data_IF_505379062531
#
_entry.id   IF_505379062531
#
_cell.length_a   1.000
_cell.length_b   1.000
_cell.length_c   1.000
_cell.angle_alpha   90.00
_cell.angle_beta   90.00
_cell.angle_gamma   90.00
#
_symmetry.space_group_name_H-M   'P 1'
#
loop_
_entity.id
_entity.type
_entity.pdbx_description
1 polymer ?
#
# COMPACT_ATOMS: atom_id res chain seq x y z
N UNK A 1 40.26 9.42 -12.59
CA UNK A 1 40.03 7.85 -13.17
C UNK A 1 39.76 6.96 -11.90
N UNK A 2 38.53 6.31 -12.05
CA UNK A 2 38.67 5.13 -11.08
C UNK A 2 39.05 3.95 -11.67
N UNK A 3 40.09 3.58 -10.49
CA UNK A 3 40.31 2.27 -11.12
C UNK A 3 39.02 1.25 -10.36
N UNK A 4 39.11 0.18 -11.28
CA UNK A 4 37.68 -0.76 -11.43
C UNK A 4 38.47 -1.58 -10.50
N UNK A 5 37.20 -2.14 -9.51
CA UNK A 5 37.67 -3.06 -8.63
C UNK A 5 38.05 -4.22 -8.79
N UNK A 6 39.12 -4.88 -8.91
CA UNK A 6 39.99 -6.12 -8.65
C UNK A 6 39.37 -7.35 -7.63
N UNK A 7 38.93 -8.30 -8.88
CA UNK A 7 38.11 -9.63 -8.27
C UNK A 7 36.58 -9.26 -8.75
N UNK A 8 36.02 -9.67 -10.03
CA UNK A 8 35.00 -10.42 -10.30
C UNK A 8 35.25 -11.79 -10.87
N UNK A 9 34.79 -12.56 -10.13
CA UNK A 9 34.71 -13.90 -10.24
C UNK A 9 34.01 -13.41 -11.47
N UNK A 10 33.91 -14.70 -13.21
CA UNK A 10 32.19 -14.91 -13.99
C UNK A 10 31.23 -15.06 -13.52
N UNK A 11 30.92 -15.26 -11.78
CA UNK A 11 29.57 -15.94 -11.83
C UNK A 11 28.59 -14.74 -11.07
N UNK A 12 29.36 -13.50 -10.84
CA UNK A 12 28.77 -12.29 -9.72
C UNK A 12 28.72 -11.09 -11.06
N UNK A 13 27.98 -9.92 -10.45
CA UNK A 13 27.63 -8.59 -11.03
C UNK A 13 27.73 -8.30 -10.06
N UNK A 14 29.26 -6.87 -10.02
CA UNK A 14 29.02 -5.39 -9.47
C UNK A 14 28.61 -4.66 -10.43
N UNK A 15 27.59 -3.79 -10.17
CA UNK A 15 26.73 -2.79 -11.00
C UNK A 15 26.59 -2.88 -12.50
N UNK A 16 25.99 -2.00 -13.06
CA UNK A 16 25.94 -2.11 -14.71
C UNK A 16 26.02 -0.78 -14.97
N UNK A 17 26.64 -0.47 -16.12
CA UNK A 17 26.87 1.35 -16.58
C UNK A 17 25.14 1.25 -17.30
N UNK A 18 25.00 2.76 -16.60
CA UNK A 18 23.72 3.19 -17.36
C UNK A 18 23.63 3.34 -19.28
N UNK A 19 22.99 3.08 -19.53
CA UNK A 19 22.81 3.17 -20.99
C UNK A 19 22.82 4.98 -21.18
N UNK A 20 23.29 5.52 -22.62
CA UNK A 20 23.40 6.69 -22.88
C UNK A 20 22.58 7.81 -22.70
N UNK A 21 21.01 7.16 -23.24
CA UNK A 21 19.91 8.01 -22.62
C UNK A 21 19.54 8.36 -21.04
N UNK A 22 20.45 7.42 -20.24
CA UNK A 22 20.04 7.95 -18.78
C UNK A 22 21.68 8.66 -18.10
N UNK A 23 21.15 9.63 -17.78
CA UNK A 23 22.21 10.55 -17.32
C UNK A 23 22.68 10.42 -15.35
N UNK A 24 23.90 9.69 -15.14
CA UNK A 24 23.63 9.58 -13.80
C UNK A 24 23.60 10.80 -12.88
N UNK A 25 23.12 10.44 -11.72
CA UNK A 25 22.50 11.36 -10.89
C UNK A 25 23.73 12.53 -10.37
N UNK A 26 25.00 11.21 -10.18
CA UNK A 26 26.24 12.15 -9.63
C UNK A 26 27.35 12.69 -10.56
N UNK A 27 26.93 12.44 -11.83
CA UNK A 27 27.53 12.85 -12.86
C UNK A 27 27.69 14.84 -12.57
N UNK A 28 28.48 14.96 -13.71
CA UNK A 28 28.93 17.09 -13.96
C UNK A 28 27.47 17.29 -13.86
N UNK A 29 26.63 16.55 -15.22
CA UNK A 29 25.93 16.59 -16.16
C UNK A 29 24.36 16.64 -15.13
N UNK A 30 24.36 15.68 -14.18
CA UNK A 30 23.16 15.12 -13.29
C UNK A 30 23.01 16.21 -12.08
N UNK A 31 24.54 16.74 -11.61
CA UNK A 31 24.72 17.73 -10.67
C UNK A 31 24.02 19.46 -11.63
N UNK A 32 24.09 19.42 -12.73
CA UNK A 32 23.50 20.48 -13.66
C UNK A 32 22.24 20.74 -13.61
N UNK A 33 21.64 19.28 -13.98
CA UNK A 33 20.14 19.39 -13.90
C UNK A 33 19.51 19.36 -12.63
N UNK A 34 20.42 18.88 -11.54
CA UNK A 34 19.72 18.84 -10.09
C UNK A 34 19.60 20.72 -9.63
N UNK A 35 20.47 21.47 -9.76
CA UNK A 35 20.84 22.70 -9.24
C UNK A 35 20.05 23.84 -10.32
N UNK A 36 19.65 23.14 -11.58
CA UNK A 36 18.30 23.58 -12.28
C UNK A 36 16.85 23.43 -11.21
N UNK A 37 16.65 22.35 -11.11
CA UNK A 37 15.66 21.98 -10.27
C UNK A 37 15.23 22.77 -9.03
N UNK A 38 16.13 22.44 -8.26
CA UNK A 38 16.48 23.34 -7.34
C UNK A 38 15.95 24.87 -7.44
N UNK A 39 16.75 25.79 -8.02
CA UNK A 39 16.32 26.90 -8.78
C UNK A 39 15.08 27.34 -9.28
N UNK A 40 13.99 25.60 -9.87
CA UNK A 40 12.89 25.76 -10.52
C UNK A 40 11.99 25.57 -8.63
N UNK A 41 12.47 25.08 -7.84
CA UNK A 41 11.28 25.38 -6.63
C UNK A 41 10.95 23.65 -6.71
N UNK A 42 11.35 22.25 -7.81
CA UNK A 42 11.17 21.65 -7.68
C UNK A 42 11.87 20.29 -7.24
N UNK A 43 12.43 20.62 -6.09
CA UNK A 43 13.07 19.40 -5.40
C UNK A 43 12.55 18.88 -4.30
N UNK A 44 11.40 19.39 -3.56
CA UNK A 44 10.48 18.61 -2.31
C UNK A 44 10.34 17.59 -2.04
N UNK A 45 10.17 16.73 -3.12
CA UNK A 45 10.33 15.12 -3.33
C UNK A 45 11.59 14.68 -3.03
N UNK A 46 12.42 15.48 -3.20
CA UNK A 46 13.74 14.62 -3.37
C UNK A 46 14.40 14.65 -1.73
N UNK A 47 14.26 16.60 -1.21
CA UNK A 47 13.88 16.25 0.41
C UNK A 47 13.54 15.38 1.46
N UNK A 48 12.29 15.35 0.73
CA UNK A 48 11.39 14.22 1.43
C UNK A 48 12.20 12.83 1.84
N UNK A 49 12.15 12.38 0.55
CA UNK A 49 12.84 10.99 0.28
C UNK A 49 14.08 10.68 0.48
N UNK A 50 15.21 11.68 0.09
CA UNK A 50 16.53 11.54 0.72
C UNK A 50 17.31 11.05 1.83
N UNK A 51 16.46 11.26 3.13
CA UNK A 51 17.05 11.07 4.34
C UNK A 51 16.30 9.11 4.86
N UNK A 52 14.76 8.78 3.66
CA UNK A 52 14.84 7.32 3.72
C UNK A 52 15.25 6.23 2.28
N UNK A 53 16.31 7.07 1.40
CA UNK A 53 16.92 6.00 0.66
C UNK A 53 17.55 4.68 0.64
N UNK A 54 16.65 3.77 0.65
CA UNK A 54 17.40 2.16 0.88
C UNK A 54 17.69 1.55 -0.02
N UNK A 55 18.39 0.14 0.37
CA UNK A 55 17.99 -0.45 -1.32
C UNK A 55 17.04 -1.92 -1.09
N UNK A 56 16.46 -2.23 -2.20
CA UNK A 56 15.72 -3.32 -2.04
C UNK A 56 16.71 -4.45 -1.55
N UNK A 57 15.50 -5.04 -0.65
CA UNK A 57 16.52 -6.48 -0.10
C UNK A 57 16.62 -7.33 -0.76
N UNK A 58 15.71 -7.72 -1.75
CA UNK A 58 15.91 -9.20 -2.70
C UNK A 58 15.82 -8.08 -4.23
N UNK A 59 16.41 -8.69 -4.96
CA UNK A 59 16.05 -8.29 -6.62
C UNK A 59 14.29 -8.64 -6.89
N UNK A 60 13.58 -8.77 -6.25
CA UNK A 60 12.04 -8.79 -6.46
C UNK A 60 11.40 -7.71 -6.15
N UNK A 61 12.02 -7.27 -5.11
CA UNK A 61 11.69 -5.96 -3.74
C UNK A 61 11.70 -4.85 -4.41
N UNK A 62 11.63 -4.11 -5.31
CA UNK A 62 11.85 -3.10 -6.05
C UNK A 62 10.39 -2.29 -5.59
N UNK A 63 9.45 -2.56 -5.76
CA UNK A 63 7.95 -2.29 -4.97
C UNK A 63 8.01 -2.28 -3.49
N UNK A 64 8.72 -2.95 -2.61
CA UNK A 64 8.62 -2.63 -1.53
C UNK A 64 9.23 -1.82 -1.23
N UNK A 65 10.36 -2.09 -1.13
CA UNK A 65 11.85 -0.65 -1.12
C UNK A 65 11.51 0.94 -1.49
N UNK A 66 10.31 0.97 -2.61
CA UNK A 66 10.11 2.28 -3.03
C UNK A 66 8.65 2.58 -1.98
N UNK A 67 7.86 0.96 -1.67
CA UNK A 67 6.82 1.92 -1.12
C UNK A 67 7.63 2.07 0.53
N UNK A 68 8.27 1.44 1.23
CA UNK A 68 9.06 1.66 2.40
C UNK A 68 9.54 3.67 2.43
N UNK A 69 9.90 3.32 1.46
CA UNK A 69 10.81 5.47 1.21
C UNK A 69 9.24 6.12 1.38
N UNK A 70 8.09 5.83 0.81
CA UNK A 70 7.35 6.69 1.01
C UNK A 70 7.19 6.52 1.94
N UNK A 71 6.31 5.18 2.45
CA UNK A 71 5.69 5.30 4.03
C UNK A 71 6.62 6.58 5.13
N UNK A 72 7.97 5.99 5.41
CA UNK A 72 8.93 6.68 6.43
C UNK A 72 8.75 7.97 6.20
N UNK A 73 8.93 8.33 4.98
CA UNK A 73 9.17 10.36 4.14
C UNK A 73 8.06 10.75 4.81
N UNK A 74 6.75 10.33 4.74
CA UNK A 74 5.38 10.55 5.46
C UNK A 74 5.24 9.98 6.68
N UNK A 75 6.43 9.63 7.26
CA UNK A 75 6.46 9.22 8.85
C UNK A 75 5.27 8.33 9.44
N UNK A 76 4.88 7.59 8.54
CA UNK A 76 3.59 6.88 8.82
C UNK A 76 4.19 5.75 10.30
N UNK A 77 3.59 5.50 10.89
CA UNK A 77 4.20 4.99 11.89
C UNK A 77 3.20 3.39 11.90
N UNK A 78 4.52 2.28 11.45
CA UNK A 78 3.82 0.81 11.32
C UNK A 78 2.57 0.47 12.55
N UNK A 79 2.88 1.13 13.60
CA UNK A 79 2.59 0.33 14.70
C UNK A 79 2.50 -1.03 15.13
N UNK A 80 4.06 -1.86 14.49
CA UNK A 80 4.94 -2.62 14.61
C UNK A 80 6.13 -2.20 14.91
N UNK A 81 7.23 -3.04 16.19
CA UNK A 81 8.09 -3.01 16.40
C UNK A 81 9.05 -3.24 15.36
N UNK A 82 10.38 -2.41 14.57
CA UNK A 82 11.42 -2.96 14.16
C UNK A 82 12.59 -3.33 14.70
N UNK A 83 13.33 -2.74 15.60
CA UNK A 83 14.00 -3.35 16.47
C UNK A 83 14.00 -2.86 17.93
N UNK A 84 13.95 -3.75 18.74
CA UNK A 84 13.97 -2.98 20.16
C UNK A 84 12.58 -2.42 20.39
N UNK A 85 12.35 -1.03 21.12
CA UNK A 85 11.68 -0.35 21.19
C UNK A 85 10.69 0.49 20.34
N UNK A 86 11.90 0.76 18.83
CA UNK A 86 11.45 1.46 18.36
C UNK A 86 10.54 0.83 16.72
N UNK A 87 9.83 1.37 16.23
CA UNK A 87 8.91 1.18 15.61
C UNK A 87 9.69 2.17 14.36
N UNK A 88 9.30 1.14 13.17
CA UNK A 88 9.77 2.11 11.48
C UNK A 88 9.12 1.27 10.46
N UNK A 89 9.02 1.12 9.31
CA UNK A 89 8.83 0.21 8.18
C UNK A 89 9.84 -0.04 7.35
N UNK A 90 9.77 -1.30 7.78
CA UNK A 90 10.74 -2.37 6.83
C UNK A 90 10.21 -2.97 5.36
N UNK A 91 10.49 -3.40 4.85
CA UNK A 91 10.51 -3.84 3.43
C UNK A 91 9.60 -5.39 4.09
N UNK A 92 9.93 -6.29 4.50
CA UNK A 92 9.32 -7.40 5.09
C UNK A 92 8.35 -7.10 6.12
N UNK A 93 7.92 -5.79 6.48
CA UNK A 93 6.63 -5.35 6.93
C UNK A 93 5.69 -5.19 5.62
N UNK A 94 5.49 -5.40 4.46
CA UNK A 94 4.56 -4.86 3.71
C UNK A 94 4.22 -6.08 3.27
N UNK A 95 3.30 -6.90 3.84
CA UNK A 95 2.86 -8.36 3.39
C UNK A 95 1.37 -8.63 3.59
N UNK A 96 0.61 -7.26 3.63
CA UNK A 96 -1.15 -7.39 3.72
C UNK A 96 -1.60 -7.89 2.49
N UNK A 97 -1.28 -7.06 0.70
CA UNK A 97 -1.56 -7.84 -0.03
C UNK A 97 -1.48 -8.76 -0.67
N UNK A 98 -0.07 -9.21 -0.60
CA UNK A 98 0.58 -10.53 -0.48
C UNK A 98 1.33 -11.35 -0.13
N UNK A 99 1.33 -12.09 0.11
CA UNK A 99 2.49 -12.87 0.86
C UNK A 99 3.96 -12.71 0.60
N UNK A 100 4.75 -12.47 1.22
CA UNK A 100 6.01 -12.01 0.89
C UNK A 100 6.85 -13.17 0.14
N UNK A 101 6.73 -14.09 0.38
CA UNK A 101 7.29 -15.32 -0.38
C UNK A 101 7.33 -15.20 -1.56
N UNK A 102 5.97 -14.88 -2.43
CA UNK A 102 4.88 -14.40 -3.57
C UNK A 102 5.89 -13.27 -4.23
N UNK A 103 6.09 -12.08 -3.35
CA UNK A 103 6.53 -11.55 -3.93
C UNK A 103 7.99 -11.73 -4.00
N UNK A 104 8.49 -12.27 -3.64
CA UNK A 104 10.06 -12.67 -3.52
C UNK A 104 10.29 -13.25 -4.97
N UNK A 105 9.63 -13.95 -5.28
CA UNK A 105 9.52 -14.87 -6.48
C UNK A 105 9.32 -13.81 -7.73
N UNK A 106 8.43 -13.15 -8.07
CA UNK A 106 7.37 -12.95 -8.78
C UNK A 106 7.36 -10.79 -9.08
N UNK A 107 7.72 -10.69 -7.51
CA UNK A 107 7.22 -9.21 -7.38
C UNK A 107 5.91 -8.52 -7.36
N UNK A 108 5.89 -7.08 -7.40
CA UNK A 108 4.47 -6.79 -7.74
C UNK A 108 3.79 -6.16 -8.83
N UNK A 109 2.44 -6.13 -9.36
CA UNK A 109 1.71 -5.67 -10.07
C UNK A 109 1.59 -3.61 -9.85
N UNK A 110 0.91 -2.94 -10.90
CA UNK A 110 0.83 -1.57 -10.36
C UNK A 110 -0.46 -1.76 -9.43
N UNK A 111 -1.30 -2.33 -9.52
CA UNK A 111 -2.78 -2.34 -8.33
C UNK A 111 -2.05 -2.87 -7.39
N UNK A 112 -1.35 -4.13 -7.48
CA UNK A 112 -0.57 -4.83 -5.68
C UNK A 112 0.01 -3.92 -4.90
N UNK A 113 1.15 -2.90 -5.88
CA UNK A 113 1.42 -1.49 -5.58
C UNK A 113 0.37 -0.68 -4.78
N UNK A 114 -0.83 -0.26 -5.19
CA UNK A 114 -1.32 0.47 -5.29
C UNK A 114 -2.39 0.08 -3.69
N UNK A 115 -2.50 -1.63 -3.68
CA UNK A 115 -3.21 -2.12 -2.44
C UNK A 115 -2.22 -2.30 -1.31
N UNK A 116 -0.77 -2.16 -1.58
CA UNK A 116 -0.18 -1.84 -0.64
C UNK A 116 -0.03 -0.72 0.02
N UNK A 117 0.06 0.32 -0.77
CA UNK A 117 0.10 1.23 -0.22
C UNK A 117 -1.06 1.82 0.52
N UNK A 118 -2.43 1.48 0.28
CA UNK A 118 -3.27 1.57 0.97
C UNK A 118 -3.62 0.81 2.34
N UNK A 119 -3.29 -0.17 1.82
CA UNK A 119 -3.49 -0.72 3.06
C UNK A 119 -2.39 -0.35 4.83
N UNK A 120 -1.59 0.44 3.93
CA UNK A 120 -0.57 1.24 4.70
C UNK A 120 -0.88 3.01 5.40
N UNK A 121 -1.89 2.83 5.09
CA UNK A 121 -2.70 4.06 5.23
C UNK A 121 -2.39 5.44 4.47
N UNK A 122 -2.12 5.23 3.11
CA UNK A 122 -1.80 5.85 2.23
C UNK A 122 -2.82 6.24 1.09
N UNK A 123 -3.45 7.30 0.85
CA UNK A 123 -4.10 6.94 -1.02
C UNK A 123 -3.12 7.12 -1.82
N UNK A 124 -3.74 6.25 -2.98
CA UNK A 124 -2.73 5.54 -3.88
C UNK A 124 -3.71 6.08 -5.34
N UNK A 125 -3.51 6.90 -5.69
CA UNK A 125 -4.55 7.18 -7.37
C UNK A 125 -3.66 7.10 -8.37
N UNK A 126 -3.89 5.72 -9.09
CA UNK A 126 -2.89 5.35 -10.28
C UNK A 126 -3.65 5.95 -11.76
N UNK A 127 -2.76 6.02 -12.38
CA UNK A 127 -2.37 6.54 -13.99
C UNK A 127 -0.99 5.34 -14.82
N UNK A 128 -2.10 5.15 -15.33
CA UNK A 128 -1.92 4.51 -16.63
C UNK A 128 -1.91 4.92 -17.73
N UNK A 129 -0.95 4.76 -18.76
CA UNK A 129 -1.11 5.00 -20.26
C UNK A 129 -2.06 4.74 -20.96
N UNK A 130 -3.44 5.23 -21.43
CA UNK A 130 -4.75 4.70 -22.09
C UNK A 130 -4.29 4.56 -23.71
N UNK A 131 -4.72 3.87 -24.63
CA UNK A 131 -5.03 4.37 -25.98
C UNK A 131 -6.32 5.26 -26.28
N UNK A 132 -7.10 5.48 -25.19
CA UNK A 132 -8.14 6.49 -25.56
C UNK A 132 -7.68 8.25 -25.29
N UNK A 133 -6.27 8.29 -24.72
CA UNK A 133 -5.89 9.45 -24.64
C UNK A 133 -4.72 9.75 -25.72
N UNK A 134 -4.91 11.08 -26.67
CA UNK A 134 -3.90 11.22 -27.74
C UNK A 134 -2.49 11.61 -26.61
N UNK A 135 -1.12 11.10 -27.08
CA UNK A 135 -0.23 10.66 -26.45
C UNK A 135 0.29 12.11 -25.73
N UNK A 136 0.29 12.84 -26.85
CA UNK A 136 0.74 15.04 -26.29
C UNK A 136 -0.30 14.75 -24.96
N UNK A 137 -1.63 14.63 -25.32
CA UNK A 137 -2.53 15.21 -23.94
C UNK A 137 -1.77 14.29 -22.40
N UNK A 138 -1.73 13.12 -22.62
CA UNK A 138 -1.28 12.63 -21.78
C UNK A 138 -0.08 12.14 -21.21
N UNK A 139 0.98 12.75 -22.23
CA UNK A 139 2.69 13.40 -21.70
C UNK A 139 2.17 14.67 -20.93
N UNK A 140 1.41 15.83 -21.22
CA UNK A 140 1.39 16.94 -20.69
C UNK A 140 0.87 16.94 -19.44
N UNK A 141 -0.36 15.79 -18.78
CA UNK A 141 -0.75 15.58 -17.74
C UNK A 141 0.18 14.96 -16.87
N UNK A 142 1.37 14.02 -17.45
CA UNK A 142 2.39 14.18 -16.88
C UNK A 142 2.84 14.64 -16.16
N UNK A 143 3.43 15.71 -17.30
CA UNK A 143 4.30 16.86 -16.57
C UNK A 143 3.95 17.68 -15.61
N UNK A 144 2.15 17.59 -15.32
CA UNK A 144 1.60 18.65 -14.87
C UNK A 144 1.64 17.40 -13.05
N UNK A 145 1.35 16.50 -13.08
CA UNK A 145 1.77 15.55 -12.46
C UNK A 145 3.14 15.40 -11.48
N UNK A 146 4.11 15.41 -12.56
CA UNK A 146 5.44 16.01 -12.16
C UNK A 146 5.77 16.85 -11.01
N UNK A 147 4.79 18.05 -11.54
CA UNK A 147 5.49 19.36 -11.06
C UNK A 147 4.50 19.37 -9.43
N UNK A 148 3.38 19.04 -9.52
CA UNK A 148 3.00 18.33 -8.51
C UNK A 148 3.73 17.84 -7.66
N UNK A 149 3.90 16.44 -7.84
CA UNK A 149 5.10 15.74 -7.28
C UNK A 149 6.24 17.05 -6.42
N UNK A 150 7.06 17.07 -7.69
CA UNK A 150 8.19 17.64 -7.38
C UNK A 150 8.35 18.94 -6.04
N UNK A 151 7.18 19.45 -6.20
CA UNK A 151 6.90 20.54 -5.35
C UNK A 151 5.91 20.08 -4.38
N UNK A 152 5.84 18.96 -3.74
CA UNK A 152 5.79 18.44 -2.68
C UNK A 152 4.31 18.37 -2.16
N UNK A 153 3.28 18.71 -2.81
CA UNK A 153 1.80 18.01 -3.37
C UNK A 153 1.04 17.20 -2.97
N UNK A 154 2.41 16.00 -3.18
CA UNK A 154 2.18 14.38 -3.45
C UNK A 154 3.44 13.55 -4.04
N UNK A 155 3.52 12.16 -3.50
CA UNK A 155 4.85 12.00 -3.60
C UNK A 155 4.25 11.05 -4.89
N UNK A 156 5.32 11.01 -5.95
CA UNK A 156 5.08 9.95 -6.90
C UNK A 156 6.23 8.69 -7.28
N UNK A 157 5.20 7.59 -7.49
CA UNK A 157 6.20 6.54 -7.62
C UNK A 157 5.88 5.77 -9.18
N UNK A 158 7.02 5.67 -9.80
CA UNK A 158 6.48 4.77 -11.49
C UNK A 158 7.12 3.73 -11.43
N UNK A 159 6.25 3.06 -12.27
CA UNK A 159 6.38 1.62 -12.63
C UNK A 159 6.52 1.54 -13.97
N UNK A 160 7.52 1.05 -14.59
CA UNK A 160 7.97 1.08 -15.80
C UNK A 160 9.27 0.02 -16.25
N UNK A 161 9.21 0.25 -17.69
CA UNK A 161 10.20 -1.35 -18.13
C UNK A 161 11.14 -0.48 -18.25
N UNK A 162 12.16 -1.73 -17.38
CA UNK A 162 13.78 -1.26 -17.40
C UNK A 162 14.67 -1.43 -18.93
N UNK A 163 13.51 -1.90 -19.97
CA UNK A 163 13.99 -2.74 -21.10
C UNK A 163 13.95 -1.31 -22.42
N UNK A 164 12.97 -0.76 -22.17
CA UNK A 164 12.84 0.31 -22.42
C UNK A 164 13.64 1.67 -22.83
N UNK A 165 13.82 2.02 -21.88
CA UNK A 165 15.17 2.51 -21.01
C UNK A 165 16.41 1.83 -21.35
N UNK A 166 16.68 1.06 -22.33
CA UNK A 166 17.99 0.19 -22.52
C UNK A 166 18.68 -0.34 -21.33
N UNK A 167 17.99 -0.29 -20.40
CA UNK A 167 18.74 -1.07 -18.99
C UNK A 167 18.31 -2.57 -18.96
N UNK A 168 19.00 -3.12 -17.90
CA UNK A 168 19.01 -4.64 -18.05
C UNK A 168 17.78 -4.69 -16.89
N UNK A 169 17.21 -5.87 -17.51
CA UNK A 169 16.21 -6.63 -16.53
C UNK A 169 14.59 -5.80 -17.39
N UNK A 170 13.59 -6.37 -16.48
CA UNK A 170 12.07 -6.06 -16.78
C UNK A 170 11.61 -5.02 -16.40
N UNK A 171 10.29 -5.13 -15.38
CA UNK A 171 9.58 -4.12 -14.78
C UNK A 171 10.54 -3.67 -13.40
N UNK A 172 10.27 -2.54 -13.44
CA UNK A 172 11.35 -1.83 -11.85
C UNK A 172 9.84 -0.50 -11.26
N UNK A 173 10.25 -0.50 -9.67
CA UNK A 173 9.35 0.78 -9.52
C UNK A 173 10.71 1.12 -8.76
N UNK A 174 10.33 3.09 -8.73
CA UNK A 174 11.10 3.55 -7.76
C UNK A 174 10.68 4.98 -8.11
N UNK A 175 10.96 5.61 -6.70
CA UNK A 175 10.11 7.22 -6.39
C UNK A 175 10.59 8.22 -7.61
N UNK A 176 10.10 8.73 -8.04
CA UNK A 176 10.67 10.58 -8.21
C UNK A 176 10.92 11.37 -7.31
N UNK A 177 12.31 11.72 -7.29
CA UNK A 177 13.28 12.56 -6.76
C UNK A 177 12.68 13.67 -6.93
N UNK A 178 12.33 14.02 -8.23
CA UNK A 178 12.56 15.76 -9.09
C UNK A 178 11.73 15.59 -10.45
N UNK A 179 12.29 17.12 -10.61
CA UNK A 179 11.64 17.43 -12.16
C UNK A 179 11.84 18.64 -12.57
N UNK A 180 13.21 18.90 -13.67
CA UNK A 180 13.64 19.91 -14.21
C UNK A 180 12.75 20.04 -15.10
N UNK A 181 12.44 21.39 -15.18
CA UNK A 181 10.80 21.97 -16.27
C UNK A 181 11.94 22.41 -17.60
N UNK A 182 13.36 22.96 -17.31
CA UNK A 182 13.95 23.96 -18.26
C UNK A 182 14.47 22.82 -19.29
N UNK A 183 15.17 21.62 -18.70
CA UNK A 183 15.67 20.74 -19.36
C UNK A 183 14.33 19.25 -19.67
N UNK A 184 13.29 19.16 -19.63
CA UNK A 184 11.97 18.05 -19.42
C UNK A 184 12.91 16.67 -18.79
N UNK A 185 13.10 17.20 -17.83
CA UNK A 185 14.06 15.82 -17.18
C UNK A 185 13.35 15.30 -15.79
N UNK A 186 13.13 13.98 -15.50
CA UNK A 186 12.90 13.56 -14.24
C UNK A 186 13.99 12.51 -13.67
N UNK A 187 14.03 12.95 -12.41
CA UNK A 187 15.29 12.02 -11.75
C UNK A 187 14.11 11.07 -11.10
N UNK A 188 15.00 9.97 -11.04
CA UNK A 188 14.47 9.00 -10.75
C UNK A 188 15.35 7.82 -9.22
N UNK A 189 14.99 7.82 -8.19
CA UNK A 189 15.85 7.37 -7.28
C UNK A 189 15.77 6.48 -7.22
N UNK A 190 16.37 5.21 -8.16
CA UNK A 190 16.46 3.98 -8.34
C UNK A 190 16.87 3.13 -6.97
N UNK A 191 16.37 2.39 -6.51
CA UNK A 191 16.02 1.52 -4.96
C UNK A 191 17.33 0.05 -5.62
N UNK A 192 17.31 -0.33 -6.73
CA UNK A 192 17.74 -1.10 -6.73
C UNK A 192 19.94 -0.53 -6.79
N UNK A 193 19.72 -0.32 -5.90
CA UNK A 193 21.27 0.63 -5.45
C UNK A 193 22.59 -0.31 -5.63
N UNK A 194 22.54 -1.52 -5.68
CA UNK A 194 23.31 -2.48 -6.36
C UNK A 194 23.40 -2.66 -7.87
N UNK A 195 22.95 -2.00 -8.65
CA UNK A 195 22.56 -2.59 -9.67
C UNK A 195 22.81 -1.10 -10.69
N UNK A 196 21.89 -0.14 -10.25
CA UNK A 196 22.61 1.58 -10.83
C UNK A 196 22.44 2.30 -9.88
N UNK A 197 23.36 4.16 -10.36
CA UNK A 197 22.61 5.13 -9.31
C UNK A 197 21.70 5.55 -9.85
N UNK A 198 21.23 6.44 -8.96
CA UNK A 198 19.64 7.60 -9.41
C UNK A 198 20.55 8.26 -10.59
N UNK A 199 19.02 8.80 -11.10
CA UNK A 199 19.67 9.23 -12.77
C UNK A 199 18.83 9.80 -13.15
N UNK A 200 18.74 11.04 -14.18
CA UNK A 200 17.65 11.56 -15.03
C UNK A 200 18.03 11.38 -16.01
N UNK A 201 16.29 11.01 -16.75
CA UNK A 201 15.66 10.70 -17.72
C UNK A 201 14.84 11.54 -18.50
N UNK A 202 14.74 12.09 -20.15
CA UNK A 202 13.85 12.92 -20.19
C UNK A 202 12.23 12.16 -19.88
N UNK A 203 11.40 13.33 -19.80
CA UNK A 203 10.28 13.44 -19.37
C UNK A 203 9.18 11.81 -20.39
N UNK A 204 9.92 12.28 -21.72
CA UNK A 204 9.24 11.45 -22.66
C UNK A 204 9.91 9.63 -22.74
N UNK A 205 10.71 9.81 -22.56
CA UNK A 205 11.71 8.13 -21.70
C UNK A 205 10.63 7.65 -21.11
N UNK A 206 10.52 8.33 -19.97
CA UNK A 206 9.77 7.59 -18.46
C UNK A 206 8.65 7.78 -19.18
N UNK A 207 7.41 8.70 -19.92
CA UNK A 207 6.29 8.44 -20.06
C UNK A 207 5.97 7.08 -21.04
N UNK A 208 7.30 6.22 -21.72
CA UNK A 208 7.35 5.08 -22.98
C UNK A 208 7.69 4.32 -22.54
N UNK A 209 8.46 4.29 -21.13
CA UNK A 209 8.82 3.20 -20.76
C UNK A 209 7.59 2.24 -19.85
N UNK A 210 6.16 3.22 -19.62
CA UNK A 210 5.35 2.85 -18.80
C UNK A 210 4.00 1.91 -20.08
N UNK A 211 4.52 2.34 -21.04
CA UNK A 211 3.55 1.64 -22.38
C UNK A 211 4.09 0.63 -22.38
N UNK A 212 4.98 -0.17 -22.35
CA UNK A 212 5.11 -2.15 -22.37
C UNK A 212 4.39 -2.48 -21.64
N UNK A 213 3.61 -3.00 -21.90
CA UNK A 213 3.01 -4.58 -21.29
C UNK A 213 3.46 -5.79 -19.59
N UNK A 214 2.83 -5.39 -18.59
CA UNK A 214 3.67 -5.65 -17.65
C UNK A 214 2.94 -7.21 -17.93
N UNK A 215 4.16 -8.51 -18.00
CA UNK A 215 3.65 -9.84 -18.32
C UNK A 215 2.53 -10.46 -17.52
N UNK A 216 2.41 -10.28 -16.17
CA UNK A 216 1.39 -10.59 -14.92
C UNK A 216 0.52 -10.13 -15.45
N UNK A 217 -0.24 -8.76 -15.60
CA UNK A 217 -1.91 -8.32 -16.05
C UNK A 217 -1.88 -8.41 -17.74
N UNK A 218 -0.74 -8.09 -18.37
CA UNK A 218 -1.59 -7.93 -19.45
C UNK A 218 -1.68 -6.13 -19.87
N UNK A 219 -1.56 -5.73 -19.16
CA UNK A 219 -1.66 -4.37 -19.18
C UNK A 219 -0.48 -3.21 -18.80
N UNK A 220 -1.06 -1.81 -19.30
CA UNK A 220 0.78 -1.21 -19.44
C UNK A 220 1.25 -0.77 -17.85
N UNK A 221 2.29 -0.74 -17.73
CA UNK A 221 2.66 -0.01 -16.52
C UNK A 221 1.80 1.53 -15.99
N UNK A 222 2.71 2.27 -15.19
CA UNK A 222 2.10 3.51 -14.93
C UNK A 222 2.83 4.65 -13.66
N UNK A 223 2.18 5.07 -13.11
CA UNK A 223 2.68 6.12 -11.95
C UNK A 223 1.63 6.02 -11.08
N UNK A 224 1.90 5.87 -9.53
CA UNK A 224 1.12 5.90 -8.67
C UNK A 224 0.90 7.75 -8.06
N UNK A 225 0.16 8.23 -7.51
CA UNK A 225 0.43 9.38 -6.83
C UNK A 225 0.40 9.03 -5.54
N UNK A 226 0.89 9.38 -4.41
CA UNK A 226 0.54 9.05 -3.30
C UNK A 226 0.36 10.23 -2.32
N UNK A 227 -0.42 10.00 -1.32
CA UNK A 227 -0.47 11.14 0.13
C UNK A 227 -1.00 10.31 0.94
N UNK A 228 -0.72 10.88 2.22
CA UNK A 228 -1.16 10.68 3.40
C UNK A 228 -2.82 10.86 3.41
N UNK A 229 -3.62 10.03 3.54
CA UNK A 229 -5.16 9.93 3.60
C UNK A 229 -5.74 10.87 4.35
N UNK A 230 -6.54 11.86 4.23
CA UNK A 230 -7.03 12.95 4.96
C UNK A 230 -7.25 12.29 6.09
N UNK A 231 -6.71 13.15 7.48
CA UNK A 231 -7.78 13.38 8.87
C UNK A 231 -9.00 13.88 8.43
N UNK A 232 -10.10 12.97 8.31
CA UNK A 232 -11.21 13.77 8.48
C UNK A 232 -11.70 13.39 10.13
N UNK A 233 -11.20 14.99 11.08
CA UNK A 233 -11.82 14.93 11.67
C UNK A 233 -10.96 14.37 13.48
N UNK A 234 -10.51 15.48 14.33
CA UNK A 234 -10.33 15.25 15.24
C UNK A 234 -10.82 14.08 16.54
N UNK A 235 -10.48 13.08 16.49
CA UNK A 235 -11.27 12.24 17.51
C UNK A 235 -11.81 10.91 16.81
N UNK A 236 -11.18 10.54 15.31
CA UNK A 236 -11.29 9.28 14.61
C UNK A 236 -10.47 8.30 15.22
N UNK A 237 -11.13 6.96 15.20
CA UNK A 237 -10.34 5.92 15.27
C UNK A 237 -9.66 5.30 14.00
N UNK A 238 -8.37 5.19 14.33
CA UNK A 238 -7.16 4.59 13.45
C UNK A 238 -7.35 2.89 13.86
N UNK A 239 -7.73 2.13 12.99
CA UNK A 239 -7.58 1.08 13.25
C UNK A 239 -5.95 0.28 12.09
N UNK A 240 -5.51 -0.46 12.84
CA UNK A 240 -4.23 -1.20 12.44
C UNK A 240 -4.56 -1.72 11.25
N UNK A 241 -3.81 -1.53 10.33
CA UNK A 241 -4.15 -2.33 9.01
C UNK A 241 -3.68 -3.84 8.88
N UNK A 242 -3.29 -4.49 10.04
CA UNK A 242 -2.73 -6.03 9.95
C UNK A 242 -4.27 -6.78 10.43
N UNK A 243 -5.19 -5.83 10.66
CA UNK A 243 -6.39 -6.17 11.21
C UNK A 243 -6.91 -7.11 9.76
N UNK A 244 -7.16 -5.96 8.82
CA UNK A 244 -8.22 -6.83 7.33
C UNK A 244 -7.49 -7.97 6.81
N UNK A 245 -6.08 -8.46 7.00
CA UNK A 245 -5.65 -9.69 6.89
C UNK A 245 -5.91 -10.36 7.74
N UNK A 246 -5.56 -10.65 9.06
CA UNK A 246 -6.05 -11.10 10.08
C UNK A 246 -7.82 -11.80 10.09
N UNK A 247 -8.32 -10.79 9.37
CA UNK A 247 -9.44 -10.92 9.81
C UNK A 247 -10.50 -11.72 8.23
N UNK A 248 -9.50 -11.36 6.98
CA UNK A 248 -10.05 -12.06 5.96
C UNK A 248 -9.28 -13.27 6.10
N UNK A 249 -8.37 -14.05 6.64
CA UNK A 249 -8.18 -15.35 6.99
C UNK A 249 -8.80 -16.18 8.15
N UNK A 250 -9.57 -15.41 8.89
CA UNK A 250 -10.37 -15.75 9.81
C UNK A 250 -11.71 -16.05 9.09
N UNK A 251 -12.03 -15.37 8.00
CA UNK A 251 -13.39 -14.93 7.73
C UNK A 251 -13.70 -16.41 6.51
N UNK A 252 -11.99 -16.82 5.96
CA UNK A 252 -12.05 -17.39 4.79
C UNK A 252 -11.82 -19.03 5.84
N UNK A 253 -11.37 -18.86 7.26
CA UNK A 253 -11.23 -20.59 7.47
C UNK A 253 -12.78 -20.34 8.01
N UNK A 254 -13.52 -19.46 8.36
CA UNK A 254 -14.97 -19.95 9.29
C UNK A 254 -15.56 -21.03 8.57
N UNK A 255 -16.54 -21.18 8.62
CA UNK A 255 -17.44 -22.45 8.40
C UNK A 255 -18.50 -22.20 7.69
N UNK A 256 -19.09 -22.31 6.61
CA UNK A 256 -20.13 -21.82 5.90
C UNK A 256 -21.37 -21.65 6.67
N UNK A 257 -21.12 -22.87 7.38
CA UNK A 257 -22.78 -23.29 8.54
C UNK A 257 -22.60 -22.62 9.70
N UNK A 258 -21.51 -21.36 9.62
CA UNK A 258 -21.39 -20.77 11.00
C UNK A 258 -22.78 -19.77 11.53
N UNK A 259 -23.23 -19.91 12.32
CA UNK A 259 -24.45 -18.65 12.80
C UNK A 259 -23.55 -17.39 13.41
N UNK A 260 -24.20 -16.26 13.45
CA UNK A 260 -23.68 -15.37 13.78
C UNK A 260 -22.94 -15.19 15.02
N UNK A 261 -23.59 -16.04 16.03
CA UNK A 261 -23.12 -15.86 17.18
C UNK A 261 -21.45 -17.26 17.51
N UNK A 262 -21.40 -17.78 16.67
CA UNK A 262 -19.88 -18.62 15.85
C UNK A 262 -18.86 -17.46 15.65
N UNK A 263 -19.94 -16.98 14.51
CA UNK A 263 -18.78 -15.86 13.83
C UNK A 263 -18.13 -14.97 14.66
N UNK A 264 -19.16 -14.16 15.56
CA UNK A 264 -18.91 -13.28 16.45
C UNK A 264 -17.45 -13.81 17.82
N UNK A 265 -18.16 -14.67 18.03
CA UNK A 265 -17.19 -15.49 19.31
C UNK A 265 -15.78 -15.41 18.50
N UNK A 266 -15.69 -16.20 17.60
CA UNK A 266 -14.36 -16.30 16.51
C UNK A 266 -13.67 -15.01 16.26
N UNK A 267 -14.18 -13.79 16.23
CA UNK A 267 -13.80 -12.43 16.04
C UNK A 267 -13.08 -11.95 16.93
N UNK A 268 -14.39 -12.15 18.62
CA UNK A 268 -13.66 -11.48 19.51
C UNK A 268 -12.40 -12.05 20.42
N UNK A 269 -12.26 -13.53 20.01
CA UNK A 269 -11.63 -14.40 20.51
C UNK A 269 -10.13 -14.05 19.62
N UNK A 270 -9.88 -13.51 18.35
CA UNK A 270 -8.97 -13.52 17.46
C UNK A 270 -8.44 -11.85 17.38
N UNK A 271 -9.45 -10.61 18.06
CA UNK A 271 -9.06 -9.25 18.14
C UNK A 271 -8.11 -9.95 19.88
N UNK A 272 -8.74 -10.67 20.85
CA UNK A 272 -8.21 -10.22 21.76
C UNK A 272 -7.02 -10.83 21.96
N UNK A 273 -6.67 -11.78 21.04
CA UNK A 273 -5.41 -12.42 20.81
C UNK A 273 -4.21 -11.47 20.13
N UNK A 274 -4.64 -9.99 19.47
CA UNK A 274 -3.59 -9.40 18.85
C UNK A 274 -2.53 -8.33 19.95
N UNK A 275 -1.84 -8.49 19.46
CA UNK A 275 -0.28 -7.88 20.45
C UNK A 275 -0.63 -6.14 20.36
N UNK A 276 -1.75 -5.58 20.32
CA UNK A 276 -2.25 -4.20 20.33
C UNK A 276 -3.66 -3.95 19.75
N UNK A 277 -4.25 -3.16 20.73
CA UNK A 277 -5.99 -2.92 20.71
C UNK A 277 -5.74 -2.89 19.05
N UNK A 278 -7.11 -2.97 18.50
CA UNK A 278 -7.74 -3.71 17.28
C UNK A 278 -7.82 -1.76 16.72
N UNK A 279 -8.34 -0.89 17.83
CA UNK A 279 -8.53 0.42 17.45
C UNK A 279 -8.26 0.90 18.21
N UNK A 280 -7.18 2.21 17.78
CA UNK A 280 -6.28 3.31 18.24
C UNK A 280 -6.93 4.54 18.37
N UNK A 281 -7.40 5.67 19.17
CA UNK A 281 -7.50 7.07 19.11
C UNK A 281 -6.29 7.68 18.41
N UNK A 282 -6.89 7.93 16.96
CA UNK A 282 -5.59 8.82 16.26
C UNK A 282 -4.87 9.90 16.82
N UNK A 283 -3.59 9.91 16.75
CA UNK A 283 -3.14 11.07 17.33
C UNK A 283 -3.24 12.22 15.84
N UNK A 284 -3.10 13.61 17.27
CA UNK A 284 -3.41 14.38 16.24
C UNK A 284 -2.47 14.83 15.46
N UNK A 285 -2.73 15.00 13.93
CA UNK A 285 -1.74 15.58 12.63
C UNK A 285 -0.47 16.64 12.95
N UNK A 286 0.62 16.84 13.20
CA UNK A 286 1.56 17.72 13.77
C UNK A 286 1.16 18.89 13.21
N UNK A 287 0.84 19.93 13.57
CA UNK A 287 0.80 21.35 12.59
C UNK A 287 2.55 21.55 12.28
N UNK A 288 2.24 22.40 11.08
CA UNK A 288 3.45 22.84 10.41
C UNK A 288 4.40 24.25 11.47
N UNK A 289 5.25 23.20 12.20
CA UNK A 289 6.71 23.72 12.80
C UNK A 289 6.32 24.71 13.94
N UNK A 290 7.64 24.45 14.59
CA UNK A 290 8.22 25.37 16.12
C UNK A 290 7.63 24.87 16.89
N UNK A 291 8.89 24.64 18.30
CA UNK A 291 8.56 23.70 19.66
C UNK A 291 8.12 22.30 19.42
N UNK A 292 9.08 22.02 19.87
CA UNK A 292 9.02 20.39 20.79
C UNK A 292 8.17 20.75 21.76
N UNK A 293 6.78 20.89 22.02
CA UNK A 293 5.84 20.30 23.14
C UNK A 293 5.22 18.84 22.75
N UNK A 294 4.97 18.09 23.51
CA UNK A 294 4.29 16.68 23.93
C UNK A 294 2.89 17.03 23.43
N UNK A 295 2.29 16.79 22.40
CA UNK A 295 1.17 17.60 21.96
C UNK A 295 0.07 16.79 23.27
N UNK A 296 -0.55 17.15 24.10
CA UNK A 296 -1.67 16.60 24.59
C UNK A 296 -3.03 16.71 23.93
N UNK A 297 -3.73 15.59 24.16
CA UNK A 297 -4.72 15.52 22.87
C UNK A 297 -5.78 17.22 23.80
N UNK A 298 -6.18 17.53 22.33
CA UNK A 298 -7.27 18.77 22.48
C UNK A 298 -8.63 18.79 23.06
N UNK A 299 -8.93 19.03 23.81
CA UNK A 299 -10.56 19.13 24.95
C UNK A 299 -11.60 18.04 24.10
N UNK A 300 -11.67 19.23 22.49
CA UNK A 300 -12.72 18.56 21.77
C UNK A 300 -12.49 17.04 21.41
N UNK A 301 -11.08 16.64 21.31
CA UNK A 301 -11.21 15.05 20.80
C UNK A 301 -11.04 13.68 21.80
N UNK A 302 -10.90 14.57 23.20
CA UNK A 302 -11.09 13.80 24.19
C UNK A 302 -13.21 13.56 24.71
N UNK A 303 -13.63 15.01 24.10
CA UNK A 303 -14.88 14.72 24.08
C UNK A 303 -15.57 13.90 23.27
N UNK A 304 -15.40 13.67 22.21
CA UNK A 304 -15.95 12.73 20.85
C UNK A 304 -15.74 11.32 21.22
N UNK A 305 -14.38 11.22 21.53
CA UNK A 305 -13.71 9.78 22.07
C UNK A 305 -14.95 9.11 23.40
N UNK A 306 -14.72 9.88 23.94
CA UNK A 306 -16.15 9.60 25.66
C UNK A 306 -17.79 9.32 24.90
N UNK A 307 -17.76 10.20 23.91
CA UNK A 307 -19.40 10.36 23.34
C UNK A 307 -19.45 9.19 22.54
N UNK A 308 -18.21 8.33 21.59
CA UNK A 308 -18.20 7.69 21.02
C UNK A 308 -18.64 5.81 21.75
N UNK A 309 -17.62 5.98 23.05
CA UNK A 309 -17.49 4.70 23.27
C UNK A 309 -19.19 4.55 24.61
N UNK A 310 -19.37 5.80 24.92
CA UNK A 310 -20.87 5.78 25.38
C UNK A 310 -21.83 5.09 24.66
N UNK A 311 -21.89 6.08 23.25
CA UNK A 311 -23.10 5.42 22.25
C UNK A 311 -22.71 3.43 22.05
N UNK A 312 -21.53 3.06 22.14
CA UNK A 312 -21.27 1.40 21.38
C UNK A 312 -21.70 1.38 22.27
N UNK A 313 -21.18 1.16 23.82
CA UNK A 313 -22.02 0.50 25.28
C UNK A 313 -23.44 0.31 25.44
N UNK A 314 -24.13 0.97 24.57
CA UNK A 314 -25.72 0.57 24.62
C UNK A 314 -25.92 0.61 23.66
N UNK A 315 -25.24 -0.43 22.89
CA UNK A 315 -26.17 -1.35 21.61
C UNK A 315 -26.47 -2.51 22.08
N UNK A 316 -27.64 -3.61 21.29
CA UNK A 316 -27.44 -4.48 21.24
C UNK A 316 -26.36 -5.62 21.41
N UNK A 317 -25.82 -5.01 20.16
CA UNK A 317 -23.99 -5.86 19.58
C UNK A 317 -22.85 -5.43 20.87
N UNK A 318 -22.80 -4.67 21.41
CA UNK A 318 -21.89 -4.85 22.63
C UNK A 318 -22.57 -5.77 24.25
N UNK A 319 -23.93 -5.93 24.11
CA UNK A 319 -24.45 -6.80 24.89
C UNK A 319 -23.75 -7.98 24.49
N UNK A 320 -24.04 -8.30 23.64
CA UNK A 320 -23.78 -9.96 22.88
C UNK A 320 -22.51 -10.39 22.98
N UNK A 321 -21.68 -9.10 22.63
CA UNK A 321 -20.08 -8.99 22.52
C UNK A 321 -19.24 -9.51 24.52
N UNK A 322 -20.37 -8.75 25.22
CA UNK A 322 -19.86 -9.04 26.36
C UNK A 322 -20.05 -10.43 26.87
N UNK A 323 -21.25 -10.89 26.33
CA UNK A 323 -21.76 -12.42 26.70
C UNK A 323 -20.73 -13.41 26.69
N UNK A 324 -19.83 -13.14 25.94
CA UNK A 324 -18.68 -14.34 25.57
C UNK A 324 -17.79 -14.25 26.85
N UNK A 325 -17.24 -15.20 27.06
CA UNK A 325 -16.27 -15.37 28.38
C UNK A 325 -14.94 -15.17 27.70
N UNK A 326 -14.48 -15.56 26.55
CA UNK A 326 -12.81 -15.41 25.75
C UNK A 326 -12.80 -14.09 26.22
N UNK A 327 -13.36 -13.15 26.22
CA UNK A 327 -12.82 -11.68 26.46
C UNK A 327 -12.38 -11.37 27.47
N UNK A 328 -11.22 -11.39 28.41
CA UNK A 328 -11.03 -10.94 29.57
C UNK A 328 -11.55 -9.33 30.20
N UNK A 329 -12.25 -9.68 31.40
CA UNK A 329 -13.08 -9.32 32.26
C UNK A 329 -12.62 -7.88 32.87
N UNK A 330 -11.35 -7.62 32.15
CA UNK A 330 -10.43 -5.88 32.14
C UNK A 330 -9.92 -5.54 30.85
N UNK A 331 -10.32 -6.22 29.53
CA UNK A 331 -9.49 -5.61 28.53
C UNK A 331 -10.62 -6.11 27.10
N UNK A 332 -11.71 -6.08 27.32
CA UNK A 332 -12.92 -5.73 26.23
C UNK A 332 -12.77 -4.65 25.50
N UNK A 333 -12.03 -4.41 24.50
CA UNK A 333 -11.61 -3.33 23.55
C UNK A 333 -12.74 -2.72 23.20
N UNK A 334 -13.29 -1.35 23.62
CA UNK A 334 -14.36 -0.83 23.90
C UNK A 334 -15.14 -0.51 22.12
N UNK A 335 -14.38 -0.40 21.81
CA UNK A 335 -14.17 -0.56 20.25
C UNK A 335 -14.71 -1.87 19.50
N UNK A 336 -14.47 -2.91 20.00
CA UNK A 336 -14.95 -4.17 19.33
C UNK A 336 -16.20 -3.76 18.55
N UNK A 337 -17.72 -3.33 19.27
CA UNK A 337 -18.68 -3.47 18.38
C UNK A 337 -18.52 -2.20 17.35
N UNK A 338 -17.55 -1.04 17.16
CA UNK A 338 -17.70 -0.42 16.05
C UNK A 338 -16.72 -1.31 14.86
N UNK A 339 -16.13 -2.27 14.87
CA UNK A 339 -14.99 -2.88 14.05
C UNK A 339 -16.27 -3.62 14.02
N UNK A 340 -17.00 -4.70 14.62
CA UNK A 340 -17.80 -5.36 14.00
C UNK A 340 -19.37 -4.44 13.03
N UNK A 341 -19.75 -3.67 13.06
CA UNK A 341 -20.41 -2.36 12.27
C UNK A 341 -19.58 -2.38 10.97
N UNK A 342 -18.43 -2.42 11.12
CA UNK A 342 -17.79 -2.00 10.12
C UNK A 342 -17.15 -3.25 9.09
N UNK A 343 -17.01 -4.58 9.44
CA UNK A 343 -16.53 -5.54 8.76
C UNK A 343 -17.97 -6.01 8.14
N UNK A 344 -18.99 -5.88 8.30
CA UNK A 344 -20.19 -6.03 8.28
C UNK A 344 -21.23 -5.43 7.74
N UNK A 345 -20.99 -4.09 7.04
CA UNK A 345 -21.04 -3.05 6.28
C UNK A 345 -21.08 -3.78 5.22
N UNK A 346 -22.52 -2.87 4.42
CA UNK A 346 -22.77 -3.45 2.87
C UNK A 346 -21.70 -3.52 1.93
N UNK A 347 -20.78 -2.40 2.30
CA UNK A 347 -19.72 -1.64 2.04
C UNK A 347 -18.60 -1.92 1.69
N UNK A 348 -18.30 -2.90 2.85
CA UNK A 348 -16.94 -3.64 3.32
C UNK A 348 -16.65 -4.92 1.82
N UNK A 349 -15.52 -4.95 1.79
CA UNK A 349 -14.92 -5.75 0.98
C UNK A 349 -15.61 -7.11 1.61
N UNK A 350 -15.49 -7.24 2.92
CA UNK A 350 -15.25 -8.31 3.59
C UNK A 350 -17.01 -9.17 4.35
N UNK A 351 -17.67 -8.38 3.61
CA UNK A 351 -18.82 -8.95 3.87
C UNK A 351 -19.36 -10.11 3.01
N UNK A 352 -18.77 -10.24 1.60
CA UNK A 352 -18.64 -10.99 0.91
C UNK A 352 -18.37 -12.48 1.24
N UNK A 353 -17.92 -12.07 2.44
CA UNK A 353 -17.09 -13.44 3.03
C UNK A 353 -17.86 -14.31 4.25
N UNK A 354 -18.67 -13.80 4.42
CA UNK A 354 -19.92 -13.52 5.63
C UNK A 354 -20.86 -14.63 5.60
N UNK A 355 -20.44 -15.98 5.97
CA UNK A 355 -21.38 -17.19 5.98
C UNK A 355 -23.06 -16.49 5.87
N UNK A 356 -23.80 -17.09 5.06
CA UNK A 356 -25.05 -16.89 4.81
C UNK A 356 -26.29 -17.01 5.85
N UNK A 357 -25.90 -18.21 6.51
CA UNK A 357 -26.70 -18.10 7.84
C UNK A 357 -26.56 -16.97 8.81
N UNK A 358 -25.53 -16.15 9.02
CA UNK A 358 -25.50 -15.07 9.84
C UNK A 358 -25.54 -13.75 9.27
N UNK A 359 -25.46 -13.46 7.91
CA UNK A 359 -25.85 -12.27 7.27
C UNK A 359 -27.08 -11.37 7.63
N UNK A 360 -28.22 -12.01 7.82
CA UNK A 360 -30.10 -11.29 8.39
C UNK A 360 -29.62 -11.14 9.54
N UNK A 361 -29.00 -11.93 11.03
CA UNK A 361 -29.32 -11.29 12.11
C UNK A 361 -28.19 -10.25 12.28
N UNK A 362 -26.72 -10.34 11.74
CA UNK A 362 -25.47 -9.14 11.79
C UNK A 362 -26.10 -8.50 11.17
N UNK A 363 -26.84 -7.99 10.39
CA UNK A 363 -27.51 -6.92 9.20
C UNK A 363 -28.50 -6.17 10.32
N UNK A 364 -29.34 -6.99 11.15
CA UNK A 364 -30.05 -6.57 11.94
C UNK A 364 -29.48 -6.05 13.04
N UNK A 365 -28.98 -6.81 14.17
CA UNK A 365 -27.73 -6.39 14.83
C UNK A 365 -27.47 -4.86 14.67
N UNK A 366 -26.34 -4.73 13.39
CA UNK A 366 -26.09 -3.50 12.61
C UNK A 366 -27.08 -2.34 12.44
N UNK A 367 -27.89 -2.65 12.14
CA UNK A 367 -29.15 -1.83 11.89
C UNK A 367 -29.68 -0.73 13.19
N UNK A 368 -29.84 -1.60 13.94
CA UNK A 368 -30.63 -1.88 15.85
C UNK A 368 -29.30 -1.04 16.46
N UNK A 369 -28.03 -0.75 15.82
CA UNK A 369 -26.59 0.06 16.44
C UNK A 369 -26.24 1.32 15.51
N UNK A 370 -27.40 1.36 14.67
CA UNK A 370 -26.87 2.67 13.96
C UNK A 370 -28.02 3.50 13.89
N UNK A 371 -29.50 3.01 14.24
CA UNK A 371 -30.91 3.46 14.37
C UNK A 371 -31.07 4.32 15.30
N UNK A 372 -30.06 4.18 16.32
CA UNK A 372 -30.68 5.08 17.93
C UNK A 372 -29.58 6.10 17.94
N UNK A 373 -28.17 6.21 16.82
CA UNK A 373 -27.22 6.99 17.09
C UNK A 373 -27.15 8.42 16.34
N UNK A 374 -27.12 9.72 16.96
CA UNK A 374 -26.86 10.52 16.41
C UNK A 374 -25.86 10.99 15.02
N UNK A 375 -25.56 10.06 13.71
CA UNK A 375 -24.95 10.48 12.97
C UNK A 375 -23.43 9.80 13.22
N UNK A 376 -23.02 10.07 14.78
CA UNK A 376 -21.68 9.77 15.23
C UNK A 376 -21.05 8.22 14.83
N UNK A 377 -22.00 7.16 15.02
CA UNK A 377 -21.64 6.15 14.75
C UNK A 377 -21.66 5.66 13.68
N UNK A 378 -21.91 5.90 12.59
CA UNK A 378 -22.36 5.69 11.30
C UNK A 378 -21.07 6.42 10.10
N UNK A 379 -20.90 7.48 10.86
CA UNK A 379 -19.50 8.30 10.04
C UNK A 379 -18.30 8.05 10.49
N UNK A 380 -18.46 7.32 11.95
CA UNK A 380 -16.69 6.15 12.27
C UNK A 380 -16.97 5.01 11.83
N UNK A 381 -17.87 4.25 11.23
CA UNK A 381 -18.09 3.04 10.39
C UNK A 381 -18.16 3.09 9.07
N UNK A 382 -18.33 4.24 8.74
CA UNK A 382 -17.95 4.41 7.00
C UNK A 382 -16.60 4.47 6.72
N UNK A 383 -15.94 5.48 8.46
CA UNK A 383 -14.39 5.58 7.83
C UNK A 383 -13.95 4.29 8.16
N UNK A 384 -13.99 3.22 8.68
CA UNK A 384 -13.70 2.08 9.15
C UNK A 384 -13.42 1.33 8.12
N UNK A 385 -14.87 1.43 7.56
CA UNK A 385 -15.21 0.48 6.10
C UNK A 385 -14.34 1.27 5.07
N UNK A 386 -14.06 2.82 4.88
CA UNK A 386 -13.07 2.38 3.97
C UNK A 386 -11.92 2.54 4.19
N UNK A 387 -11.32 1.99 5.53
CA UNK A 387 -10.04 1.44 5.86
C UNK A 387 -9.82 0.46 5.54
N UNK A 388 -10.54 -1.02 6.19
CA UNK A 388 -11.15 -2.21 5.84
C UNK A 388 -11.15 -2.56 4.08
N UNK A 389 -11.73 -1.74 3.46
CA UNK A 389 -11.93 -1.59 2.09
C UNK A 389 -10.73 -1.55 1.09
N UNK A 390 -9.68 -1.32 1.20
CA UNK A 390 -8.77 -0.83 1.08
C UNK A 390 -8.44 -2.49 -0.16
N UNK A 391 -8.84 -3.32 0.17
CA UNK A 391 -8.95 -4.92 -0.57
C UNK A 391 -9.90 -4.73 -2.04
N UNK A 392 -10.69 -4.40 -1.51
CA UNK A 392 -11.89 -4.06 -2.53
C UNK A 392 -11.89 -2.98 -3.74
N UNK A 393 -11.59 -1.97 -3.70
CA UNK A 393 -11.37 -1.17 -4.70
C UNK A 393 -9.98 -1.42 -5.39
N UNK A 394 -9.38 -2.48 -5.10
CA UNK A 394 -8.28 -2.89 -6.00
C UNK A 394 -8.81 -3.92 -7.13
N UNK A 395 -10.28 -5.19 -6.46
CA UNK A 395 -10.75 -5.54 -7.73
C UNK A 395 -11.21 -4.63 -8.99
N UNK A 396 -11.80 -3.54 -8.42
CA UNK A 396 -13.30 -2.14 -9.23
C UNK A 396 -12.21 -1.56 -10.24
N UNK A 397 -10.76 -0.79 -9.61
CA UNK A 397 -9.78 -0.52 -10.33
C UNK A 397 -9.62 -1.15 -11.83
N UNK A 398 -9.50 -2.82 -11.85
CA UNK A 398 -9.27 -3.26 -12.70
C UNK A 398 -10.61 -3.49 -13.62
N UNK A 399 -11.76 -3.57 -13.15
CA UNK A 399 -12.99 -3.74 -13.60
C UNK A 399 -13.58 -2.50 -14.55
N UNK A 400 -12.75 -1.23 -14.14
CA UNK A 400 -12.95 0.09 -14.63
C UNK A 400 -12.18 0.56 -16.17
N UNK A 401 -11.35 -0.68 -16.29
CA UNK A 401 -10.38 -0.60 -17.27
C UNK A 401 -10.67 -1.95 -18.13
N UNK A 402 -11.92 -2.31 -17.68
CA UNK A 402 -12.61 -3.56 -18.80
C UNK A 402 -12.02 -4.67 -18.81
N UNK A 403 -11.86 -5.45 -17.81
CA UNK A 403 -11.49 -6.99 -18.16
C UNK A 403 -11.30 -7.39 -16.15
N UNK A 404 -12.75 -8.43 -16.59
CA UNK A 404 -12.98 -8.78 -15.08
C UNK A 404 -12.17 -9.75 -15.01
N UNK A 405 -11.38 -10.21 -13.57
CA UNK A 405 -9.92 -11.25 -13.42
C UNK A 405 -9.58 -10.43 -12.22
N UNK A 406 -9.77 -10.44 -11.33
CA UNK A 406 -9.67 -9.91 -9.87
C UNK A 406 -9.08 -11.80 -9.43
N UNK A 407 -7.44 -11.53 -9.75
CA UNK A 407 -6.97 -12.98 -9.36
C UNK A 407 -7.05 -12.86 -7.50
N UNK A 408 -7.39 -12.39 -6.97
CA UNK A 408 -7.84 -12.51 -5.34
C UNK A 408 -8.39 -13.68 -5.09
N UNK A 409 -8.85 -14.31 -6.14
CA UNK A 409 -10.48 -15.44 -5.69
C UNK A 409 -9.55 -16.97 -6.36
N UNK A 410 -8.77 -17.20 -6.92
CA UNK A 410 -7.82 -18.20 -7.23
C UNK A 410 -7.17 -19.43 -5.88
N UNK A 411 -7.82 -19.53 -4.59
CA UNK A 411 -7.30 -20.51 -4.07
C UNK A 411 -8.19 -21.53 -4.21
N UNK A 412 -8.14 -22.68 -5.00
CA UNK A 412 -9.67 -24.05 -4.89
C UNK A 412 -9.45 -24.05 -6.35
N UNK A 413 -8.58 -24.47 -7.10
CA UNK A 413 -9.31 -25.71 -7.77
C UNK A 413 -7.97 -27.09 -7.88
N UNK A 414 -7.38 -27.49 -6.87
CA UNK A 414 -6.62 -28.55 -6.84
C UNK A 414 -7.32 -30.24 -7.03
N UNK A 415 -7.99 -30.24 -8.14
CA UNK A 415 -8.24 -31.71 -8.19
C UNK A 415 -8.42 -32.01 -9.32
N UNK A 416 -7.61 -33.37 -9.28
CA UNK A 416 -7.53 -34.57 -10.48
C UNK A 416 -7.47 -34.03 -12.20
N UNK A 417 -6.60 -34.38 -12.55
CA UNK A 417 -5.70 -35.30 -13.84
C UNK A 417 -4.75 -36.22 -13.29
N UNK A 418 -5.53 -37.22 -13.55
CA UNK A 418 -4.09 -38.42 -13.13
C UNK A 418 -3.99 -38.77 -14.65
N UNK A 419 -2.44 -39.06 -14.35
CA UNK A 419 -2.09 -40.03 -15.68
C UNK A 419 -2.23 -40.43 -16.84
N UNK A 420 -1.74 -40.35 -17.67
CA UNK A 420 -1.27 -41.57 -18.73
C UNK A 420 -0.20 -40.52 -19.95
N UNK A 421 0.99 -40.98 -19.80
CA UNK A 421 2.20 -40.72 -21.11
C UNK A 421 3.67 -40.79 -20.57
N UNK A 422 4.06 -42.12 -20.86
CA UNK A 422 5.45 -42.55 -20.84
C UNK A 422 5.88 -41.62 -22.18
N UNK A 423 7.35 -41.36 -22.12
CA UNK A 423 7.94 -40.68 -23.44
C UNK A 423 9.21 -40.18 -22.86
N UNK A 424 10.23 -40.84 -23.05
CA UNK A 424 11.91 -40.48 -23.17
C UNK A 424 12.40 -39.37 -23.85
N UNK A 425 12.85 -38.30 -23.33
CA UNK A 425 13.88 -36.80 -24.13
C UNK A 425 14.41 -36.21 -23.61
N UNK A 426 15.85 -36.01 -23.65
CA UNK A 426 16.52 -34.91 -23.78
C UNK A 426 16.87 -33.74 -23.03
N UNK A 427 17.30 -33.87 -22.32
CA UNK A 427 18.44 -32.72 -21.82
C UNK A 427 18.71 -31.82 -22.97
N UNK A 428 18.21 -30.67 -23.04
CA UNK A 428 18.96 -29.53 -23.87
C UNK A 428 18.94 -28.13 -23.00
N UNK A 429 20.27 -27.70 -22.83
CA UNK A 429 20.73 -26.49 -22.52
C UNK A 429 20.17 -25.11 -23.34
N UNK A 430 20.10 -24.13 -23.07
CA UNK A 430 19.91 -23.04 -23.36
C UNK A 430 20.93 -21.59 -22.40
N UNK A 431 21.76 -20.93 -23.46
CA UNK A 431 22.37 -20.27 -22.92
C UNK A 431 21.97 -18.50 -23.19
#
# INVERSE_FOLDING_TARGET
MATAPLLASQSSFYKRPLPPSCIAFNSTEGKRIFARAMREGNLESYFLLSGQMITQNEPAYCALGTLVMVLNAYEVDPQRKWKGPWRWYEQEMLDCCRPLTSIASVGLTLSEFACLARCNGLRATVVSPSPRIPREEAIARFRDDLKKASRGETVMVISYSRKALGQTGSGHFSPVGAYCEEQDKVLILDVARFKYPSYWISVESAWDSMIPLDAATGQPRGYVLLDVAPSTQPGSLAGPLTLSNSLSRLLLQTPKSATASDLLHSLAAHLSSLPSPALSPRPAAPAPSSSAEIATPTPSAVSGFSSLLDALSHTELATVLRAFPAVPTGAADPLLPLLVLALFSPRSSLTALVPLGARSELESLRAAALDPAEGILETEVEFLVKQLGALGECCRSEEENGVAGCGCASVGNSEAVEEEGQGEGKKKACH
#
